data_IF_281076936233
#
_entry.id   IF_281076936233
#
_cell.length_a   1.000
_cell.length_b   1.000
_cell.length_c   1.000
_cell.angle_alpha   90.00
_cell.angle_beta   90.00
_cell.angle_gamma   90.00
#
_symmetry.space_group_name_H-M   'P 1'
#
loop_
_entity.id
_entity.type
_entity.pdbx_description
1 polymer ?
#
# COMPACT_ATOMS: atom_id res chain seq x y z
N UNK A 1 -30.99 51.26 -9.95
CA UNK A 1 -31.82 50.26 -8.52
C UNK A 1 -31.35 48.62 -9.51
N UNK A 2 -30.98 48.05 -8.66
CA UNK A 2 -30.22 46.42 -8.92
C UNK A 2 -30.60 45.78 -9.86
N UNK A 3 -29.92 45.29 -10.84
CA UNK A 3 -30.58 43.86 -11.42
C UNK A 3 -29.69 42.64 -11.10
N UNK A 4 -30.55 42.26 -10.76
CA UNK A 4 -30.24 40.49 -9.44
C UNK A 4 -29.90 39.85 -10.62
N UNK A 5 -28.42 39.62 -10.81
CA UNK A 5 -28.07 38.59 -11.20
C UNK A 5 -28.16 37.17 -11.15
N UNK A 6 -29.27 36.59 -11.05
CA UNK A 6 -28.95 34.76 -10.68
C UNK A 6 -27.97 34.23 -11.11
N UNK A 7 -27.65 33.20 -9.74
CA UNK A 7 -26.36 33.04 -10.03
C UNK A 7 -26.88 31.56 -10.68
N UNK A 8 -26.53 30.96 -11.63
CA UNK A 8 -26.91 29.44 -12.13
C UNK A 8 -26.71 28.26 -11.38
N UNK A 9 -27.35 27.58 -11.47
CA UNK A 9 -27.45 26.30 -10.48
C UNK A 9 -26.16 25.30 -10.53
N UNK A 10 -24.98 25.47 -9.87
CA UNK A 10 -23.83 25.21 -9.71
C UNK A 10 -23.96 23.77 -10.25
N UNK A 11 -23.78 22.84 -11.33
CA UNK A 11 -23.57 21.41 -11.24
C UNK A 11 -22.65 20.43 -10.59
N UNK A 12 -23.35 19.24 -9.75
CA UNK A 12 -23.10 18.93 -8.34
C UNK A 12 -21.51 19.01 -7.78
N UNK A 13 -21.47 19.55 -6.73
CA UNK A 13 -20.31 20.21 -5.90
C UNK A 13 -19.39 18.88 -6.57
N UNK A 14 -17.93 19.52 -6.27
CA UNK A 14 -16.78 18.42 -6.68
C UNK A 14 -16.95 18.04 -5.58
N UNK A 15 -16.74 16.36 -5.90
CA UNK A 15 -16.77 15.91 -4.48
C UNK A 15 -15.39 16.18 -3.04
N UNK A 16 -14.38 16.57 -3.55
CA UNK A 16 -13.18 17.20 -2.82
C UNK A 16 -13.92 17.85 -1.86
N UNK A 17 -14.88 18.95 -1.68
CA UNK A 17 -15.95 20.15 -0.88
C UNK A 17 -16.66 19.34 0.41
N UNK A 18 -17.34 18.12 -0.01
CA UNK A 18 -18.13 16.93 0.49
C UNK A 18 -17.57 16.25 1.38
N UNK A 19 -16.17 15.84 0.79
CA UNK A 19 -15.07 15.60 2.11
C UNK A 19 -14.70 16.15 2.90
N UNK A 20 -14.61 17.84 2.61
CA UNK A 20 -13.69 18.41 3.32
C UNK A 20 -14.87 19.00 4.33
N UNK A 21 -16.31 19.27 4.26
CA UNK A 21 -17.34 19.72 4.89
C UNK A 21 -17.20 17.79 5.76
N UNK A 22 -17.36 16.67 5.32
CA UNK A 22 -17.29 15.70 6.51
C UNK A 22 -15.91 15.89 7.27
N UNK A 23 -15.15 16.06 7.22
CA UNK A 23 -14.24 16.29 8.17
C UNK A 23 -14.45 17.13 9.16
N UNK A 24 -14.89 18.47 9.18
CA UNK A 24 -15.23 19.04 9.65
C UNK A 24 -16.81 18.98 10.51
N UNK A 25 -17.51 18.24 10.28
CA UNK A 25 -18.75 17.26 11.19
C UNK A 25 -17.56 15.76 11.79
N UNK A 26 -16.56 15.42 11.75
CA UNK A 26 -15.76 14.75 12.32
C UNK A 26 -14.95 16.12 13.32
N UNK A 27 -14.78 16.91 13.46
CA UNK A 27 -14.41 17.83 14.30
C UNK A 27 -12.33 17.80 14.36
N UNK A 28 -12.32 17.54 12.79
CA UNK A 28 -10.97 17.26 12.19
C UNK A 28 -10.82 18.41 11.63
N UNK A 29 -9.99 19.63 11.20
CA UNK A 29 -9.87 20.59 9.99
C UNK A 29 -8.59 19.69 9.44
N UNK A 30 -9.32 20.32 7.90
CA UNK A 30 -8.10 19.36 6.46
C UNK A 30 -6.83 20.17 6.52
N UNK A 31 -5.82 19.87 7.32
CA UNK A 31 -4.64 19.97 7.72
C UNK A 31 -3.86 19.26 6.38
N UNK A 32 -4.11 18.27 5.46
CA UNK A 32 -3.23 17.65 4.76
C UNK A 32 -3.75 18.34 3.20
N UNK A 33 -2.96 18.64 2.11
CA UNK A 33 -3.05 18.93 1.02
C UNK A 33 -3.50 17.79 -0.06
N UNK A 34 -4.86 17.65 -0.34
CA UNK A 34 -5.02 16.61 -1.78
C UNK A 34 -4.45 16.96 -2.87
N UNK A 35 -3.65 16.42 -2.97
CA UNK A 35 -2.32 16.60 -4.73
C UNK A 35 -2.40 15.73 -5.49
N UNK A 36 -2.93 14.41 -5.42
CA UNK A 36 -3.08 13.06 -6.56
C UNK A 36 -4.32 13.25 -6.98
N UNK A 37 -4.29 13.14 -8.18
CA UNK A 37 -5.60 12.84 -9.07
C UNK A 37 -5.74 11.53 -9.18
N UNK A 38 -7.01 10.71 -8.74
CA UNK A 38 -7.70 9.87 -8.91
C UNK A 38 -7.04 8.38 -9.44
N UNK A 39 -6.69 8.80 -10.77
CA UNK A 39 -5.35 7.89 -11.34
C UNK A 39 -4.58 7.90 -10.96
N UNK A 40 -3.71 9.27 -10.49
CA UNK A 40 -2.65 8.95 -9.71
C UNK A 40 -2.68 8.37 -8.57
N UNK A 41 -3.33 8.61 -7.97
CA UNK A 41 -4.30 7.82 -6.52
C UNK A 41 -3.74 5.86 -6.84
N UNK A 42 -4.73 5.66 -7.47
CA UNK A 42 -4.88 4.49 -8.44
C UNK A 42 -3.50 3.44 -8.87
N UNK A 43 -2.86 4.68 -9.44
CA UNK A 43 -1.70 4.12 -10.33
C UNK A 43 -0.17 3.98 -8.91
N UNK A 44 -0.09 4.74 -8.27
CA UNK A 44 0.31 4.71 -6.77
C UNK A 44 -0.18 3.21 -5.98
N UNK A 45 -1.32 3.12 -5.73
CA UNK A 45 -1.87 2.04 -5.01
C UNK A 45 -1.21 0.58 -5.75
N UNK A 46 -1.93 0.60 -6.99
CA UNK A 46 -1.06 -0.43 -7.94
C UNK A 46 0.51 -0.69 -8.07
N UNK A 47 1.24 0.55 -7.90
CA UNK A 47 2.73 0.27 -7.79
C UNK A 47 2.98 -0.54 -6.30
N UNK A 48 1.88 -0.32 -5.32
CA UNK A 48 2.88 -0.71 -4.44
C UNK A 48 2.40 -1.85 -3.92
N UNK A 49 1.06 -2.69 -4.34
CA UNK A 49 0.83 -3.55 -4.38
C UNK A 49 1.45 -4.47 -5.32
N UNK A 50 2.47 -4.07 -6.54
CA UNK A 50 2.94 -4.90 -7.24
C UNK A 50 3.06 -6.03 -7.26
N UNK A 51 1.73 -6.65 -7.98
CA UNK A 51 1.22 -7.85 -7.84
C UNK A 51 2.64 -8.82 -8.87
N UNK A 52 3.30 -8.49 -9.51
CA UNK A 52 4.44 -9.00 -10.49
C UNK A 52 5.18 -9.58 -9.53
N UNK A 53 6.01 -8.74 -8.25
CA UNK A 53 7.13 -9.26 -7.49
C UNK A 53 6.09 -9.84 -6.37
N UNK A 54 5.26 -9.75 -6.22
CA UNK A 54 4.53 -10.87 -5.11
C UNK A 54 4.60 -12.42 -5.96
N UNK A 55 3.70 -12.24 -6.61
CA UNK A 55 3.60 -13.47 -7.21
C UNK A 55 5.09 -14.62 -7.72
N UNK A 56 5.24 -13.87 -8.49
CA UNK A 56 7.01 -14.38 -8.92
C UNK A 56 7.45 -14.98 -7.42
N UNK A 57 8.00 -14.21 -6.41
CA UNK A 57 8.68 -14.46 -5.48
C UNK A 57 8.21 -15.47 -4.73
N UNK A 58 6.73 -15.77 -4.73
CA UNK A 58 6.04 -16.59 -3.76
C UNK A 58 5.44 -17.75 -4.53
N UNK A 59 5.91 -17.97 -6.09
CA UNK A 59 5.25 -19.17 -7.16
C UNK A 59 5.75 -20.20 -6.41
N UNK A 60 7.13 -20.35 -6.21
CA UNK A 60 7.29 -22.04 -5.30
C UNK A 60 6.60 -22.53 -4.09
N UNK A 61 6.60 -21.26 -3.47
CA UNK A 61 5.87 -21.22 -2.09
C UNK A 61 4.11 -22.25 -2.24
N UNK A 62 3.75 -21.49 -3.50
CA UNK A 62 2.56 -21.88 -4.09
C UNK A 62 2.36 -23.38 -4.69
N UNK A 63 3.56 -23.38 -5.60
CA UNK A 63 3.20 -24.94 -6.36
C UNK A 63 4.19 -26.06 -4.98
N UNK A 64 4.82 -25.82 -3.91
CA UNK A 64 5.29 -26.94 -2.76
C UNK A 64 4.12 -27.18 -1.99
N UNK A 65 3.22 -25.90 -1.72
CA UNK A 65 2.40 -25.91 -0.95
C UNK A 65 0.98 -26.99 -1.22
N UNK A 66 0.41 -26.41 -2.47
CA UNK A 66 -0.59 -27.08 -3.42
C UNK A 66 -0.64 -27.56 -4.78
N UNK A 67 0.54 -27.15 -5.28
CA UNK A 67 0.73 -27.71 -6.90
C UNK A 67 -0.09 -26.74 -7.69
N UNK A 68 -0.30 -27.26 -8.73
CA UNK A 68 -0.80 -26.46 -10.19
C UNK A 68 -2.26 -25.98 -9.47
N UNK A 69 -2.85 -26.84 -9.40
CA UNK A 69 -4.43 -26.63 -8.80
C UNK A 69 -4.75 -25.26 -7.61
N UNK A 70 -3.58 -24.92 -6.93
CA UNK A 70 -3.95 -23.75 -6.02
C UNK A 70 -3.26 -22.69 -6.99
N UNK A 71 -2.31 -22.54 -7.71
CA UNK A 71 -2.31 -21.53 -8.54
C UNK A 71 -3.45 -21.17 -9.46
N UNK A 72 -4.04 -21.86 -10.22
CA UNK A 72 -5.00 -21.40 -11.02
C UNK A 72 -5.95 -21.71 -10.74
N UNK A 73 -6.35 -22.02 -9.55
CA UNK A 73 -7.91 -22.44 -9.25
C UNK A 73 -7.73 -21.43 -7.70
N UNK A 74 -6.70 -22.03 -7.04
CA UNK A 74 -7.09 -21.75 -5.77
C UNK A 74 -7.08 -19.66 -5.71
N UNK A 75 -5.84 -19.20 -6.47
CA UNK A 75 -5.55 -17.84 -6.62
C UNK A 75 -6.92 -16.93 -6.38
N UNK A 76 -7.69 -17.33 -7.89
CA UNK A 76 -8.63 -16.33 -8.29
C UNK A 76 -9.78 -16.56 -7.56
N UNK A 77 -9.82 -17.60 -6.40
CA UNK A 77 -11.05 -18.30 -5.63
C UNK A 77 -10.56 -17.20 -4.19
N UNK A 78 -9.19 -17.21 -3.80
CA UNK A 78 -8.92 -16.52 -2.66
C UNK A 78 -9.65 -15.02 -3.19
N UNK A 79 -8.98 -14.86 -4.44
CA UNK A 79 -9.06 -13.49 -4.96
C UNK A 79 -10.18 -12.75 -5.15
N UNK A 80 -11.55 -13.28 -5.12
CA UNK A 80 -13.14 -13.35 -4.88
C UNK A 80 -13.21 -12.94 -3.65
N UNK A 81 -12.43 -13.91 -2.32
CA UNK A 81 -13.13 -13.17 -1.19
C UNK A 81 -12.73 -11.41 -0.40
N UNK A 82 -11.41 -11.97 -1.43
CA UNK A 82 -10.71 -11.01 -1.20
C UNK A 82 -10.72 -9.01 -1.56
N UNK A 83 -11.93 -9.20 -2.44
CA UNK A 83 -12.44 -8.08 -3.18
C UNK A 83 -13.79 -7.58 -2.47
N UNK A 84 -14.48 -8.80 -2.17
CA UNK A 84 -15.26 -8.75 -0.57
C UNK A 84 -15.09 -7.78 0.13
N UNK A 85 -13.84 -7.75 1.10
CA UNK A 85 -13.17 -7.64 1.94
C UNK A 85 -12.84 -5.97 1.30
N UNK A 86 -12.18 -5.82 0.49
CA UNK A 86 -11.71 -4.77 -0.37
C UNK A 86 -13.19 -3.86 -0.32
N UNK A 87 -14.38 -4.49 -1.15
CA UNK A 87 -15.08 -3.94 -1.48
C UNK A 87 -15.72 -3.26 0.37
N UNK A 88 -15.79 -3.97 1.51
CA UNK A 88 -16.38 -3.64 2.61
C UNK A 88 -15.39 -2.39 3.21
N UNK A 89 -14.56 -2.36 3.04
CA UNK A 89 -13.37 -1.67 3.18
C UNK A 89 -13.39 0.14 2.55
N UNK A 90 -13.95 -0.18 1.36
CA UNK A 90 -13.76 1.22 0.26
C UNK A 90 -15.33 1.75 0.82
N UNK A 91 -16.55 0.84 1.13
CA UNK A 91 -17.85 1.69 2.09
C UNK A 91 -16.93 2.53 3.13
N UNK A 92 -16.17 1.97 4.38
CA UNK A 92 -16.08 2.70 5.09
C UNK A 92 -15.14 3.91 5.36
N UNK A 93 -14.25 3.50 4.38
CA UNK A 93 -13.64 4.86 2.94
C UNK A 93 -14.12 5.89 3.22
N UNK A 94 -15.47 5.62 2.70
CA UNK A 94 -16.17 6.33 1.81
C UNK A 94 -17.24 7.45 3.08
N UNK A 95 -17.53 6.80 3.99
CA UNK A 95 -17.89 7.51 5.07
C UNK A 95 -16.92 8.24 6.18
N UNK A 96 -15.76 7.84 6.12
CA UNK A 96 -14.77 8.13 7.29
C UNK A 96 -13.48 8.80 6.39
N UNK A 97 -13.36 10.18 5.61
CA UNK A 97 -12.16 10.46 5.06
C UNK A 97 -11.16 10.95 5.22
N UNK A 98 -10.72 10.40 6.80
CA UNK A 98 -10.06 10.80 7.75
C UNK A 98 -8.36 10.32 7.65
N UNK A 99 -7.56 10.96 7.16
CA UNK A 99 -6.02 11.05 7.19
C UNK A 99 -5.42 9.80 8.75
N UNK A 100 -6.45 8.91 9.83
CA UNK A 100 -5.65 7.99 10.34
C UNK A 100 -6.26 7.09 10.29
N UNK A 101 -6.41 6.45 8.85
CA UNK A 101 -6.38 5.23 8.30
C UNK A 101 -7.30 3.93 8.91
N UNK A 102 -6.67 3.47 9.25
CA UNK A 102 -7.48 2.10 9.98
C UNK A 102 -7.33 2.12 11.26
N UNK A 103 -6.47 2.26 12.05
CA UNK A 103 -6.49 2.84 13.83
C UNK A 103 -7.19 3.94 13.87
N UNK A 104 -8.14 4.55 13.17
CA UNK A 104 -8.52 5.49 13.28
C UNK A 104 -10.34 5.07 13.27
N UNK A 105 -10.40 4.48 12.22
CA UNK A 105 -11.60 3.68 12.00
C UNK A 105 -12.15 2.53 12.88
N UNK A 106 -11.13 1.95 13.19
CA UNK A 106 -11.33 0.88 14.23
C UNK A 106 -12.04 1.72 15.74
N UNK A 107 -10.99 2.36 15.94
CA UNK A 107 -11.72 2.88 16.94
C UNK A 107 -12.93 4.00 16.91
N UNK A 108 -13.20 4.32 15.71
CA UNK A 108 -14.33 5.03 15.64
C UNK A 108 -15.97 3.78 15.44
N UNK A 109 -15.41 2.71 15.04
CA UNK A 109 -16.24 1.90 14.70
C UNK A 109 -16.51 1.01 15.75
N UNK A 110 -16.10 0.76 17.01
CA UNK A 110 -16.11 -0.07 18.64
C UNK A 110 -17.22 0.60 19.11
N UNK A 111 -18.11 0.19 19.18
CA UNK A 111 -18.97 0.88 20.53
C UNK A 111 -18.47 0.93 21.72
N UNK A 112 -17.53 0.05 22.51
CA UNK A 112 -16.84 0.01 23.75
C UNK A 112 -15.58 0.07 23.13
N UNK A 113 -14.95 0.83 24.08
CA UNK A 113 -13.37 0.61 24.39
C UNK A 113 -12.82 1.41 23.19
N UNK A 114 -13.25 2.26 22.65
CA UNK A 114 -12.67 2.99 21.27
C UNK A 114 -11.08 3.19 21.55
N UNK A 115 -10.73 3.68 22.55
CA UNK A 115 -8.62 3.58 22.49
C UNK A 115 -8.19 2.36 22.22
N UNK A 116 -8.55 1.05 22.92
CA UNK A 116 -7.94 0.15 23.09
C UNK A 116 -8.17 -0.48 21.95
N UNK A 117 -9.21 -0.80 20.74
CA UNK A 117 -9.53 -1.42 19.73
C UNK A 117 -8.60 -0.12 18.75
N UNK A 118 -8.28 0.89 18.99
CA UNK A 118 -7.52 1.42 17.86
C UNK A 118 -6.06 1.18 18.60
N UNK A 119 -5.95 1.12 19.33
CA UNK A 119 -4.36 0.68 19.69
C UNK A 119 -4.35 -0.84 19.40
N UNK A 120 -5.02 -1.81 19.47
CA UNK A 120 -4.82 -2.82 19.38
C UNK A 120 -4.58 -3.41 17.20
N UNK A 121 -5.40 -2.48 16.32
CA UNK A 121 -5.52 -2.60 15.04
C UNK A 121 -4.09 -1.58 14.80
N UNK A 122 -3.56 -0.49 15.52
CA UNK A 122 -2.77 0.10 15.23
C UNK A 122 -1.36 -0.99 14.95
N UNK A 123 -0.89 -0.98 16.30
CA UNK A 123 0.00 -2.42 16.29
C UNK A 123 0.18 -3.29 15.81
N UNK A 124 -1.10 -4.29 15.07
CA UNK A 124 -1.07 -5.26 14.28
C UNK A 124 -1.12 -4.36 12.64
N UNK A 125 -1.40 -3.20 12.22
CA UNK A 125 -1.00 -2.86 11.25
C UNK A 125 0.31 -2.17 11.37
N UNK A 126 1.25 -1.67 12.00
CA UNK A 126 2.46 -1.59 12.53
C UNK A 126 3.16 -2.74 12.03
N UNK A 127 2.87 -4.38 12.79
CA UNK A 127 3.57 -5.27 12.81
C UNK A 127 3.42 -5.88 11.46
N UNK A 128 2.83 -5.66 10.62
CA UNK A 128 2.26 -6.23 9.94
C UNK A 128 3.22 -5.31 8.84
N UNK A 129 3.35 -3.86 8.62
CA UNK A 129 4.33 -3.65 8.03
C UNK A 129 6.22 -3.95 8.07
N UNK A 130 5.99 -4.36 9.12
CA UNK A 130 7.60 -4.90 9.85
C UNK A 130 7.63 -6.19 9.10
N UNK A 131 6.66 -6.57 9.16
CA UNK A 131 7.10 -8.17 8.55
C UNK A 131 7.02 -8.26 6.92
N UNK A 132 5.82 -7.40 6.33
CA UNK A 132 5.94 -7.47 5.11
C UNK A 132 7.28 -6.89 4.46
N UNK A 133 8.19 -5.80 5.04
CA UNK A 133 8.92 -5.20 4.37
C UNK A 133 10.01 -6.25 4.48
N UNK A 134 10.46 -6.92 6.03
CA UNK A 134 11.36 -7.66 6.53
C UNK A 134 11.74 -9.24 4.99
N UNK A 135 9.84 -9.47 4.64
CA UNK A 135 9.55 -10.93 3.47
C UNK A 135 9.94 -9.63 2.24
N UNK A 136 9.68 -8.57 1.73
CA UNK A 136 9.85 -8.09 0.34
C UNK A 136 11.79 -8.33 0.41
N UNK A 137 12.35 -7.57 1.26
CA UNK A 137 13.95 -7.65 1.05
C UNK A 137 14.49 -9.30 1.32
N UNK A 138 13.95 -10.06 1.63
CA UNK A 138 14.28 -11.74 2.16
C UNK A 138 14.16 -11.75 0.93
N UNK A 139 12.93 -11.62 -0.14
CA UNK A 139 12.55 -11.86 -1.86
C UNK A 139 13.60 -11.70 -2.59
N UNK A 140 13.59 -10.18 -2.20
CA UNK A 140 14.98 -9.11 -3.02
C UNK A 140 16.41 -10.43 -2.87
N UNK A 141 16.76 -10.58 -1.23
CA UNK A 141 17.47 -11.19 -0.91
C UNK A 141 17.85 -12.20 -1.98
N UNK A 142 17.20 -13.30 -1.89
CA UNK A 142 17.12 -14.83 -2.84
C UNK A 142 17.65 -14.34 -4.29
N UNK A 143 16.38 -13.71 -4.84
CA UNK A 143 16.45 -13.34 -6.46
C UNK A 143 18.19 -12.77 -6.56
N UNK A 144 18.55 -11.85 -5.67
CA UNK A 144 19.69 -11.06 -5.99
C UNK A 144 21.01 -12.91 -6.19
N UNK A 145 20.93 -13.13 -4.89
CA UNK A 145 21.72 -14.46 -4.58
C UNK A 145 21.75 -15.48 -6.11
N UNK A 146 20.72 -15.49 -6.77
CA UNK A 146 20.08 -16.33 -7.85
C UNK A 146 20.98 -15.72 -9.09
N UNK A 147 20.68 -14.23 -9.10
CA UNK A 147 21.69 -14.40 -10.07
C UNK A 147 22.83 -13.69 -10.04
N UNK A 148 23.43 -13.51 -9.02
CA UNK A 148 25.19 -13.84 -8.92
C UNK A 148 25.42 -15.39 -8.54
N UNK A 149 25.10 -15.80 -8.33
CA UNK A 149 25.13 -17.57 -8.72
C UNK A 149 25.43 -17.90 -10.26
N UNK A 150 24.18 -17.28 -11.09
CA UNK A 150 24.00 -17.73 -12.65
C UNK A 150 25.01 -17.07 -13.25
N UNK A 151 25.38 -15.49 -12.88
CA UNK A 151 26.32 -14.66 -13.47
C UNK A 151 27.94 -15.02 -13.10
N UNK A 152 28.11 -15.67 -11.69
CA UNK A 152 29.80 -15.59 -11.01
C UNK A 152 29.84 -16.85 -10.46
N UNK A 153 28.89 -17.61 -10.48
CA UNK A 153 29.12 -18.81 -10.06
C UNK A 153 29.06 -18.89 -8.60
N UNK A 154 29.26 -18.16 -8.03
CA UNK A 154 28.73 -17.99 -6.33
C UNK A 154 27.84 -18.78 -5.46
N UNK A 155 28.84 -19.48 -4.44
CA UNK A 155 28.17 -20.30 -4.20
C UNK A 155 26.36 -20.08 -3.30
N UNK A 156 25.19 -20.55 -3.30
CA UNK A 156 24.50 -19.63 -2.33
C UNK A 156 24.12 -20.99 -0.78
N UNK A 157 24.54 -20.01 0.00
CA UNK A 157 24.22 -20.49 1.05
C UNK A 157 23.24 -20.02 1.83
N UNK A 158 22.29 -20.17 2.94
CA UNK A 158 21.62 -19.50 3.72
C UNK A 158 21.97 -18.34 4.57
N UNK A 159 23.58 -18.75 5.13
CA UNK A 159 24.45 -17.49 5.77
C UNK A 159 24.54 -16.61 4.83
N UNK A 160 24.98 -17.08 3.28
CA UNK A 160 25.31 -15.96 2.54
C UNK A 160 24.26 -14.87 2.33
N UNK A 161 22.67 -15.54 1.89
CA UNK A 161 21.57 -15.10 2.02
C UNK A 161 21.38 -14.12 2.91
N UNK A 162 21.24 -14.73 3.94
CA UNK A 162 21.01 -13.98 5.65
C UNK A 162 22.09 -12.59 5.48
N UNK A 163 23.07 -12.49 5.09
CA UNK A 163 24.08 -11.62 4.84
C UNK A 163 23.69 -10.32 3.77
N UNK A 164 23.25 -10.84 2.50
CA UNK A 164 22.99 -10.15 1.64
C UNK A 164 21.29 -9.37 1.97
N UNK A 165 20.87 -10.22 2.34
CA UNK A 165 19.35 -9.47 3.18
C UNK A 165 19.73 -8.22 4.39
N UNK A 166 20.34 -8.63 5.34
CA UNK A 166 20.89 -7.74 6.28
C UNK A 166 21.67 -6.39 5.35
N UNK A 167 22.10 -6.31 4.01
CA UNK A 167 22.66 -5.32 3.29
C UNK A 167 21.62 -4.52 2.87
N UNK A 168 20.68 -5.35 2.26
CA UNK A 168 19.44 -4.84 1.12
C UNK A 168 18.64 -4.39 2.20
N UNK A 169 18.29 -4.95 3.39
CA UNK A 169 17.97 -3.89 4.39
C UNK A 169 18.24 -2.58 5.25
N UNK A 170 19.58 -2.52 4.92
CA UNK A 170 20.20 -1.31 5.63
C UNK A 170 20.10 -0.69 4.69
N UNK A 171 20.63 -1.03 3.70
CA UNK A 171 20.76 0.00 2.19
C UNK A 171 18.96 0.58 1.90
N UNK A 172 18.00 -0.31 2.20
CA UNK A 172 16.99 0.57 2.07
C UNK A 172 16.23 1.27 2.85
N UNK A 173 17.09 1.19 4.60
CA UNK A 173 16.70 2.32 5.33
C UNK A 173 17.69 3.12 5.24
N UNK A 174 18.35 3.44 4.86
CA UNK A 174 19.87 4.11 4.79
C UNK A 174 18.98 5.06 3.27
N UNK A 175 18.51 4.68 2.61
CA UNK A 175 17.84 4.92 0.85
C UNK A 175 16.70 6.29 1.82
N UNK A 176 15.62 5.17 2.79
CA UNK A 176 14.55 5.84 3.11
C UNK A 176 14.28 7.09 4.07
N UNK A 177 15.79 7.08 4.80
CA UNK A 177 16.36 8.17 5.87
C UNK A 177 17.07 9.03 5.46
N UNK A 178 17.97 8.98 4.55
CA UNK A 178 18.45 10.28 3.87
C UNK A 178 18.42 10.57 2.43
N UNK A 179 17.88 9.85 1.52
CA UNK A 179 17.69 9.97 0.64
C UNK A 179 15.99 10.53 -0.10
N UNK A 180 15.49 11.53 0.92
CA UNK A 180 13.69 11.80 0.36
C UNK A 180 14.21 12.69 -1.36
N UNK A 181 15.36 12.94 -1.84
CA UNK A 181 15.42 13.30 -3.05
C UNK A 181 16.02 12.21 -3.91
N UNK A 182 16.34 11.68 -3.49
CA UNK A 182 16.57 10.07 -4.27
C UNK A 182 15.84 8.99 -4.57
N UNK A 183 14.91 9.01 -3.59
CA UNK A 183 13.73 8.24 -3.96
C UNK A 183 12.43 9.06 -4.44
N UNK A 184 12.84 9.95 -4.43
CA UNK A 184 11.39 11.29 -5.35
C UNK A 184 12.25 11.20 -6.98
N UNK A 185 13.27 11.07 -7.28
CA UNK A 185 14.33 10.93 -8.62
C UNK A 185 14.04 9.41 -8.78
N UNK A 186 14.07 8.12 -8.77
CA UNK A 186 14.02 6.76 -8.59
C UNK A 186 12.21 6.80 -8.86
N UNK A 187 11.73 7.30 -8.10
CA UNK A 187 10.16 7.05 -8.29
C UNK A 187 9.79 7.52 -9.77
N UNK A 188 10.09 8.90 -10.01
CA UNK A 188 10.05 9.83 -11.36
C UNK A 188 10.80 8.78 -12.08
N UNK A 189 11.54 8.15 -12.05
CA UNK A 189 12.05 7.12 -13.47
C UNK A 189 11.20 5.59 -13.18
N UNK A 190 10.79 4.89 -12.09
CA UNK A 190 9.85 3.98 -12.30
C UNK A 190 9.02 4.28 -12.73
N UNK A 191 8.40 5.33 -12.71
CA UNK A 191 7.01 5.79 -13.27
C UNK A 191 7.04 5.91 -14.51
N UNK A 192 8.44 6.75 -15.43
CA UNK A 192 8.29 6.75 -16.57
C UNK A 192 8.51 5.35 -17.25
N UNK A 193 9.35 4.13 -16.86
CA UNK A 193 9.69 2.88 -17.21
C UNK A 193 8.21 1.84 -17.13
N UNK A 194 7.42 2.62 -16.10
CA UNK A 194 6.03 1.73 -15.95
C UNK A 194 4.98 2.27 -17.36
N UNK A 195 5.37 3.39 -18.03
CA UNK A 195 4.51 3.51 -18.72
C UNK A 195 4.82 3.63 -20.42
N UNK A 196 6.38 3.45 -20.28
CA UNK A 196 7.14 3.13 -21.98
C UNK A 196 6.96 1.70 -22.23
#
# INVERSE_FOLDING_TARGET
MASETAVPPSAAPPALDADAARLAELGYKQELHRGLSGFSNFAVSFSIISVLAGCITTYYLAMDAGGPMAITLGWPLVGIFVLMVALAMAEVCSRYPTAGGLYWWAGQLATKNKRVWAWYVGWFNFLGEVAVTAAIDYGAAITWMAVLNLVFGLEVTPLSTFFAFLIIIALHGLLNTFGVNLVRLLSNVSAWWHIA
#
